data_IF_753527429429
#
_entry.id   IF_753527429429
#
_cell.length_a   1.000
_cell.length_b   1.000
_cell.length_c   1.000
_cell.angle_alpha   90.00
_cell.angle_beta   90.00
_cell.angle_gamma   90.00
#
_symmetry.space_group_name_H-M   'P 1'
#
loop_
_entity.id
_entity.type
_entity.pdbx_description
1 polymer ?
#
# COMPACT_ATOMS: atom_id res chain seq x y z
N UNK A 1 25.96 -5.59 3.19
CA UNK A 1 25.41 -4.34 3.85
C UNK A 1 23.93 -3.80 2.62
N UNK A 2 22.97 -4.03 3.63
CA UNK A 2 21.69 -3.84 2.36
C UNK A 2 21.23 -2.66 2.22
N UNK A 3 20.79 -2.23 1.22
CA UNK A 3 20.33 -0.79 1.10
C UNK A 3 19.33 -0.65 2.09
N UNK A 4 18.84 0.80 3.17
CA UNK A 4 17.20 0.99 3.68
C UNK A 4 16.72 1.69 2.59
N UNK A 5 15.10 1.25 3.52
CA UNK A 5 14.24 1.87 2.23
C UNK A 5 12.93 2.24 3.23
N UNK A 6 12.92 3.41 3.03
CA UNK A 6 11.76 4.04 4.11
C UNK A 6 10.08 4.68 3.23
N UNK A 7 9.32 3.92 3.22
CA UNK A 7 7.81 4.00 2.86
C UNK A 7 7.30 5.18 3.08
N UNK A 8 6.85 6.20 2.47
CA UNK A 8 6.33 7.19 3.22
C UNK A 8 4.87 7.51 2.42
N UNK A 9 3.85 7.26 3.34
CA UNK A 9 2.81 7.07 2.08
C UNK A 9 1.53 8.28 2.60
N UNK A 10 1.44 9.26 1.79
CA UNK A 10 -0.14 10.17 2.19
C UNK A 10 -1.08 9.57 1.04
N UNK A 11 -1.66 9.00 2.15
CA UNK A 11 -3.31 8.12 1.69
C UNK A 11 -4.19 9.11 1.31
N UNK A 12 -4.10 10.84 1.88
CA UNK A 12 -5.16 11.42 1.20
C UNK A 12 -4.72 11.87 -0.12
N UNK A 13 -3.43 11.29 -0.83
CA UNK A 13 -3.11 11.99 -2.34
C UNK A 13 -3.70 10.33 -3.42
N UNK A 14 -3.01 9.70 -2.84
CA UNK A 14 -3.10 8.21 -3.10
C UNK A 14 -3.85 7.31 -2.24
N UNK A 15 -5.15 7.45 -2.26
CA UNK A 15 -6.20 6.45 -1.36
C UNK A 15 -6.34 4.88 -1.95
N UNK A 16 -6.15 3.78 -1.32
CA UNK A 16 -6.56 2.61 -1.76
C UNK A 16 -8.39 1.99 -1.46
N UNK A 17 -9.15 1.62 -1.87
CA UNK A 17 -9.96 0.55 -1.82
C UNK A 17 -9.98 -0.42 -1.82
N UNK A 18 -9.12 -1.29 -1.55
CA UNK A 18 -8.62 -2.81 -0.80
C UNK A 18 -9.09 -3.44 0.28
N UNK A 19 -10.44 -3.35 0.59
CA UNK A 19 -11.06 -4.00 1.25
C UNK A 19 -11.04 -5.34 1.92
N UNK A 20 -9.54 -5.97 1.60
CA UNK A 20 -9.65 -7.39 1.68
C UNK A 20 -8.28 -7.76 1.21
N UNK A 21 -7.35 -8.31 1.79
CA UNK A 21 -5.52 -8.56 1.35
C UNK A 21 -4.97 -7.36 1.13
N UNK A 22 -5.31 -5.61 1.33
CA UNK A 22 -4.10 -4.81 0.81
C UNK A 22 -3.60 -4.72 -0.34
N UNK A 23 -4.24 -5.64 -1.50
CA UNK A 23 -3.14 -5.88 -2.36
C UNK A 23 -2.28 -4.90 -3.31
N UNK A 24 -2.78 -3.64 -2.38
CA UNK A 24 -1.98 -2.18 -2.60
C UNK A 24 -0.52 -2.44 -1.73
N UNK A 25 -0.86 -2.58 -0.67
CA UNK A 25 0.42 -2.38 -0.01
C UNK A 25 1.47 -4.06 -0.32
N UNK A 26 0.74 -4.98 -0.39
CA UNK A 26 1.54 -6.03 -1.12
C UNK A 26 2.55 -5.65 -2.85
N UNK A 27 2.00 -5.17 -3.43
CA UNK A 27 2.38 -4.63 -4.73
C UNK A 27 3.32 -3.35 -4.33
N UNK A 28 3.46 -2.27 -3.26
CA UNK A 28 3.82 -1.40 -2.96
C UNK A 28 5.41 -2.13 -2.61
N UNK A 29 5.27 -3.11 -1.51
CA UNK A 29 6.27 -3.76 -0.92
C UNK A 29 7.33 -4.40 -2.07
N UNK A 30 6.31 -5.01 -3.13
CA UNK A 30 7.24 -5.37 -3.76
C UNK A 30 8.10 -4.76 -5.13
N UNK A 31 7.44 -3.68 -5.09
CA UNK A 31 8.26 -2.90 -5.92
C UNK A 31 9.46 -2.20 -5.15
N UNK A 32 9.08 -1.57 -3.95
CA UNK A 32 10.04 -1.08 -3.07
C UNK A 32 11.13 -2.19 -2.65
N UNK A 33 10.92 -3.32 -2.64
CA UNK A 33 12.28 -4.27 -1.80
C UNK A 33 13.32 -4.17 -3.26
N UNK A 34 12.71 -3.99 -4.45
CA UNK A 34 13.99 -3.85 -5.17
C UNK A 34 14.76 -2.52 -5.29
N UNK A 35 15.06 -2.01 -3.97
CA UNK A 35 15.70 -0.95 -4.00
C UNK A 35 16.10 -0.71 -2.77
N UNK A 36 15.84 -2.32 -1.92
CA UNK A 36 16.38 -2.89 -0.85
C UNK A 36 15.78 -3.04 0.10
N UNK A 37 15.68 -3.30 1.39
CA UNK A 37 15.55 -3.70 2.36
C UNK A 37 14.32 -2.77 2.91
N UNK A 38 13.32 -3.03 3.14
CA UNK A 38 12.00 -1.85 3.96
C UNK A 38 12.44 -2.56 5.50
N UNK A 39 12.95 -1.04 5.75
CA UNK A 39 12.69 -0.86 7.04
C UNK A 39 11.32 -0.08 7.73
N UNK A 40 10.93 0.88 6.79
CA UNK A 40 10.04 1.83 7.44
C UNK A 40 9.07 1.46 6.82
N UNK A 41 7.55 1.31 7.36
CA UNK A 41 6.60 1.73 6.11
C UNK A 41 5.30 2.47 6.89
N UNK A 42 5.29 3.41 6.90
CA UNK A 42 4.03 4.73 7.13
C UNK A 42 3.58 4.80 6.59
N UNK A 43 1.76 5.14 6.71
CA UNK A 43 0.47 5.74 5.85
C UNK A 43 0.23 7.29 7.18
N UNK A 44 0.10 8.06 6.16
CA UNK A 44 -0.28 9.84 6.93
C UNK A 44 -1.72 9.34 6.64
N UNK A 45 -2.86 9.64 7.45
CA UNK A 45 -4.00 10.13 7.19
C UNK A 45 -4.10 11.64 7.74
N UNK A 46 -4.65 12.64 6.61
CA UNK A 46 -4.50 14.01 7.00
C UNK A 46 -3.65 14.80 6.68
N UNK A 47 -2.69 14.75 5.68
CA UNK A 47 -1.76 15.41 5.09
C UNK A 47 -2.76 16.29 4.61
N UNK A 48 -2.41 17.61 4.38
CA UNK A 48 -2.93 18.94 3.93
C UNK A 48 -2.43 18.50 2.54
N UNK A 49 -3.74 18.60 1.61
CA UNK A 49 -3.32 18.24 0.05
C UNK A 49 -4.62 19.41 -0.75
N UNK A 50 -5.01 18.39 -2.45
CA UNK A 50 -5.55 19.25 -3.01
C UNK A 50 -7.39 18.93 -2.96
N UNK A 51 -6.96 17.41 -2.29
CA UNK A 51 -8.59 17.27 -1.79
C UNK A 51 -8.89 17.53 -0.52
N UNK A 52 -10.23 17.41 0.09
CA UNK A 52 -10.51 17.78 1.82
C UNK A 52 -10.05 16.48 2.67
N UNK A 53 -10.08 16.76 3.31
CA UNK A 53 -9.37 15.51 4.68
C UNK A 53 -10.47 15.03 4.60
N UNK A 54 -10.52 13.69 4.18
CA UNK A 54 -11.30 12.31 4.26
C UNK A 54 -10.65 11.28 5.01
N UNK A 55 -10.86 11.15 6.73
CA UNK A 55 -10.14 9.95 7.10
C UNK A 55 -10.80 8.36 6.43
N UNK A 56 -9.69 7.53 6.28
CA UNK A 56 -10.18 5.94 6.16
C UNK A 56 -11.62 5.78 6.88
N UNK A 57 -11.82 4.94 6.49
CA UNK A 57 -12.92 4.33 7.45
C UNK A 57 -12.01 3.61 8.51
N UNK A 58 -12.86 2.75 9.38
CA UNK A 58 -11.80 2.20 10.53
C UNK A 58 -11.24 0.72 10.04
N UNK A 59 -12.20 0.09 9.57
CA UNK A 59 -11.43 -1.30 8.80
C UNK A 59 -10.59 -0.75 7.60
N UNK A 60 -10.67 -0.30 7.27
CA UNK A 60 -9.18 0.05 6.21
C UNK A 60 -7.57 0.65 6.65
N UNK A 61 -8.35 1.05 8.32
CA UNK A 61 -7.29 1.59 8.83
C UNK A 61 -6.63 0.55 9.61
N UNK A 62 -7.27 -0.88 10.06
CA UNK A 62 -7.01 -1.53 10.65
C UNK A 62 -6.78 -3.01 10.22
N UNK A 63 -6.96 -3.06 8.80
CA UNK A 63 -6.46 -3.76 7.62
C UNK A 63 -4.67 -3.16 7.18
N UNK A 64 -5.07 -1.65 7.21
CA UNK A 64 -3.07 -0.98 6.79
C UNK A 64 -2.45 -1.66 7.96
N UNK A 65 -2.75 -1.69 9.07
CA UNK A 65 -1.80 -1.74 10.16
C UNK A 65 -1.73 -3.18 10.25
N UNK A 66 -2.33 -4.15 10.13
CA UNK A 66 -2.66 -5.59 10.10
C UNK A 66 -1.94 -6.41 9.36
N UNK A 67 -1.45 -5.13 7.99
CA UNK A 67 -1.00 -5.49 7.32
C UNK A 67 0.93 -5.43 7.32
N UNK A 68 1.12 -4.46 8.88
CA UNK A 68 2.32 -4.38 9.05
C UNK A 68 2.59 -2.95 8.86
N UNK A 69 1.55 -1.87 8.61
CA UNK A 69 2.02 -0.29 8.34
C UNK A 69 1.71 0.40 9.34
N UNK A 70 3.04 1.21 9.88
CA UNK A 70 2.63 2.24 11.12
C UNK A 70 1.81 3.25 10.51
N UNK A 71 0.38 3.33 10.83
CA UNK A 71 -0.72 4.31 10.56
C UNK A 71 0.06 5.75 11.67
N UNK A 72 -0.63 7.50 10.81
CA UNK A 72 -0.42 8.13 11.88
C UNK A 72 -1.70 8.96 11.32
N UNK A 73 -2.70 9.23 12.44
CA UNK A 73 -4.06 9.57 12.19
C UNK A 73 -4.16 10.55 13.54
N UNK A 74 -3.42 11.48 12.87
CA UNK A 74 -3.27 12.96 13.60
C UNK A 74 -4.00 14.32 12.87
N UNK A 75 -5.12 14.63 13.23
CA UNK A 75 -5.58 15.60 12.41
C UNK A 75 -4.54 17.32 12.41
N UNK A 76 -3.83 16.92 13.36
CA UNK A 76 -2.55 18.49 13.45
C UNK A 76 -1.20 17.92 12.93
N UNK A 77 -1.05 16.77 12.21
CA UNK A 77 -0.20 16.28 11.97
C UNK A 77 1.27 17.03 10.87
N UNK A 78 0.10 17.30 10.17
CA UNK A 78 0.14 17.78 8.94
C UNK A 78 1.68 17.22 8.08
N UNK A 79 2.02 18.43 7.08
CA UNK A 79 3.04 18.06 6.06
C UNK A 79 4.61 18.08 7.13
N UNK A 80 4.49 18.83 8.38
CA UNK A 80 5.49 18.85 8.95
C UNK A 80 5.84 17.71 9.66
N UNK A 81 4.80 16.93 10.53
CA UNK A 81 5.19 15.86 10.68
C UNK A 81 5.71 14.61 9.82
N UNK A 82 5.33 14.73 8.63
CA UNK A 82 5.60 14.10 7.37
C UNK A 82 6.74 14.18 7.29
N UNK A 83 7.44 15.41 7.07
CA UNK A 83 8.59 16.01 6.96
C UNK A 83 9.84 15.37 8.23
N UNK A 84 9.14 15.35 9.17
CA UNK A 84 10.05 15.09 10.48
C UNK A 84 10.22 13.45 10.52
N UNK A 85 9.82 12.54 10.13
CA UNK A 85 9.55 11.20 10.09
C UNK A 85 10.22 10.79 9.37
N UNK A 86 10.44 11.57 7.58
CA UNK A 86 11.92 11.36 6.68
C UNK A 86 12.79 11.92 7.17
N UNK A 87 12.93 13.06 8.20
CA UNK A 87 14.69 13.20 8.31
C UNK A 87 14.67 11.90 9.47
N UNK A 88 13.83 11.81 10.53
CA UNK A 88 14.14 10.96 11.59
C UNK A 88 14.82 9.69 10.96
N UNK A 89 13.76 9.14 9.75
CA UNK A 89 14.53 8.22 9.44
C UNK A 89 15.81 8.05 8.61
N UNK A 90 16.60 9.10 8.15
CA UNK A 90 17.57 9.60 7.50
C UNK A 90 18.76 9.67 8.94
N UNK A 91 18.40 9.75 9.90
CA UNK A 91 19.09 10.25 10.93
C UNK A 91 19.29 9.10 11.98
N UNK A 92 18.35 8.06 11.70
CA UNK A 92 18.58 6.94 12.11
C UNK A 92 19.67 6.33 12.03
N UNK A 93 20.32 6.40 10.64
CA UNK A 93 21.36 5.43 10.19
C UNK A 93 22.58 5.61 10.68
N UNK A 94 22.82 4.77 11.73
CA UNK A 94 23.95 4.18 12.35
C UNK A 94 25.53 4.22 11.67
N UNK A 95 25.14 4.33 10.36
CA UNK A 95 26.50 4.47 9.68
C UNK A 95 26.21 5.36 8.11
N UNK A 96 27.38 6.09 8.31
CA UNK A 96 27.33 6.84 7.19
C UNK A 96 27.70 6.56 5.23
N UNK A 97 27.36 5.53 5.17
CA UNK A 97 27.66 4.67 4.03
C UNK A 97 26.48 3.86 3.97
N UNK A 98 25.74 3.94 4.47
CA UNK A 98 24.21 2.72 4.26
C UNK A 98 23.70 3.52 3.06
N UNK A 99 23.50 2.60 1.66
CA UNK A 99 22.92 3.60 0.67
C UNK A 99 21.10 3.95 1.26
N UNK A 100 20.57 4.87 1.38
CA UNK A 100 19.26 4.69 1.28
C UNK A 100 18.21 5.47 0.55
N UNK A 101 17.10 4.72 0.64
CA UNK A 101 15.58 5.06 -0.52
C UNK A 101 14.51 5.37 0.18
N UNK A 102 14.47 6.31 0.10
CA UNK A 102 13.37 7.19 0.61
C UNK A 102 11.91 7.23 -0.38
N UNK A 103 10.95 6.40 -0.07
CA UNK A 103 9.94 5.75 -0.83
C UNK A 103 8.52 7.05 -1.26
N UNK A 104 8.57 8.61 -1.34
CA UNK A 104 7.22 8.57 -1.34
C UNK A 104 5.60 8.42 -2.43
N UNK A 105 4.97 8.26 -1.78
CA UNK A 105 3.35 7.45 -2.09
C UNK A 105 2.52 8.95 -2.13
N UNK A 106 2.66 9.66 -2.98
CA UNK A 106 2.00 10.74 -3.15
C UNK A 106 1.86 11.72 -4.12
N UNK A 107 0.55 12.33 -4.50
CA UNK A 107 0.77 13.78 -5.05
C UNK A 107 0.52 14.98 -4.67
N UNK A 108 1.12 15.03 -3.70
CA UNK A 108 0.56 16.28 -2.95
C UNK A 108 1.87 17.33 -3.35
N UNK A 109 1.64 18.17 -3.87
CA UNK A 109 2.87 19.69 -4.42
C UNK A 109 3.41 20.05 -3.68
N UNK A 110 3.00 20.23 -2.13
CA UNK A 110 3.86 20.42 -0.68
C UNK A 110 5.41 19.42 -0.55
N UNK A 111 5.10 18.19 -1.10
CA UNK A 111 6.36 17.49 -1.13
C UNK A 111 7.60 17.90 -1.87
N UNK A 112 7.37 18.67 -3.12
CA UNK A 112 8.46 19.40 -3.82
C UNK A 112 9.68 19.86 -2.94
N UNK A 113 9.29 20.75 -2.06
CA UNK A 113 10.23 21.14 -1.59
C UNK A 113 11.22 19.87 -0.53
N UNK A 114 10.71 19.00 -0.15
CA UNK A 114 11.11 17.85 0.73
C UNK A 114 11.95 16.78 -0.37
N UNK A 115 11.36 16.86 -1.47
CA UNK A 115 12.01 16.00 -2.62
C UNK A 115 13.48 16.52 -2.92
N UNK A 116 13.27 17.88 -3.50
CA UNK A 116 14.90 18.85 -3.08
C UNK A 116 15.62 18.46 -2.50
N UNK A 117 15.47 18.83 -0.88
CA UNK A 117 15.93 18.37 0.18
C UNK A 117 16.72 17.54 0.74
N UNK A 118 16.10 16.25 0.06
CA UNK A 118 16.75 14.95 -0.25
C UNK A 118 17.35 14.34 -1.06
N UNK A 119 17.22 14.87 -2.77
CA UNK A 119 18.15 15.19 -3.41
C UNK A 119 19.19 15.91 -3.26
N UNK A 120 19.38 17.17 -2.49
CA UNK A 120 20.71 17.75 -1.86
C UNK A 120 21.67 16.91 -1.54
N UNK A 121 21.03 16.03 -0.38
CA UNK A 121 21.79 14.95 0.58
C UNK A 121 22.42 13.53 -0.09
N UNK A 122 21.98 13.33 -1.38
CA UNK A 122 22.49 12.40 -2.02
C UNK A 122 21.50 11.24 -1.69
N UNK A 123 20.01 11.51 -1.18
CA UNK A 123 19.00 10.76 -1.36
C UNK A 123 18.50 9.90 -2.34
N UNK A 124 18.67 8.46 -2.77
CA UNK A 124 17.76 8.17 -3.37
C UNK A 124 15.99 8.21 -3.11
N UNK A 125 15.53 9.04 -4.34
CA UNK A 125 14.08 9.24 -4.28
C UNK A 125 13.77 8.58 -4.92
N UNK A 126 12.41 7.71 -4.83
CA UNK A 126 11.20 7.09 -5.68
C UNK A 126 10.24 8.14 -5.26
N UNK A 127 9.35 8.20 -6.25
CA UNK A 127 7.94 8.64 -6.44
C UNK A 127 7.14 7.87 -6.96
N UNK A 128 5.93 7.57 -6.17
CA UNK A 128 4.99 7.01 -6.77
C UNK A 128 3.19 8.16 -6.30
N UNK A 129 3.23 8.26 -7.55
CA UNK A 129 1.95 9.74 -7.67
C UNK A 129 1.24 9.07 -8.74
N UNK A 130 -0.51 9.90 -8.43
CA UNK A 130 -1.22 9.62 -9.85
C UNK A 130 -0.59 10.15 -10.73
N UNK A 131 -1.19 9.67 -11.91
CA UNK A 131 -0.72 9.97 -13.22
C UNK A 131 -1.09 11.44 -13.66
N UNK A 132 0.38 11.88 -14.16
CA UNK A 132 0.17 13.32 -14.71
C UNK A 132 1.21 14.39 -13.91
N UNK A 133 0.89 13.75 -12.17
CA UNK A 133 1.60 14.96 -11.46
C UNK A 133 3.45 14.63 -11.26
N UNK A 134 3.81 14.10 -12.38
CA UNK A 134 5.22 13.76 -12.14
C UNK A 134 6.30 14.46 -12.83
N UNK A 135 5.50 15.44 -13.31
CA UNK A 135 6.52 16.70 -14.92
C UNK A 135 7.11 17.46 -13.92
N UNK A 136 6.93 18.32 -12.78
CA UNK A 136 8.16 19.27 -12.20
C UNK A 136 9.21 18.91 -11.48
N UNK A 137 9.22 17.35 -10.85
CA UNK A 137 10.14 16.71 -10.33
C UNK A 137 11.17 15.77 -10.70
N UNK A 138 11.20 15.96 -12.31
CA UNK A 138 11.28 14.22 -12.63
C UNK A 138 13.35 14.29 -12.79
N UNK A 139 14.01 15.42 -12.90
CA UNK A 139 15.12 15.65 -12.62
C UNK A 139 15.65 15.43 -11.05
N UNK A 140 14.72 15.60 -10.23
CA UNK A 140 15.27 15.85 -8.50
C UNK A 140 15.22 13.60 -7.94
N UNK A 141 14.02 13.45 -8.98
CA UNK A 141 13.55 11.96 -8.71
C UNK A 141 14.46 10.66 -9.46
N UNK A 142 14.37 9.83 -8.65
CA UNK A 142 15.40 8.69 -8.96
C UNK A 142 14.68 7.59 -9.69
N UNK A 143 13.70 7.71 -9.84
CA UNK A 143 12.12 6.86 -10.18
C UNK A 143 10.90 6.98 -9.83
N UNK A 144 10.17 7.09 -10.91
CA UNK A 144 8.75 7.18 -11.10
C UNK A 144 7.73 6.03 -11.01
N UNK A 145 6.83 5.61 -10.76
CA UNK A 145 5.43 5.06 -10.59
C UNK A 145 4.62 6.15 -10.90
N UNK A 146 3.65 4.80 -11.87
CA UNK A 146 2.19 6.07 -11.40
C UNK A 146 1.41 4.93 -10.46
N UNK A 147 0.70 5.92 -9.69
CA UNK A 147 -0.52 5.38 -8.81
C UNK A 147 -1.35 3.92 -8.94
N UNK A 148 -1.83 4.39 -10.22
CA UNK A 148 -2.72 3.73 -10.87
C UNK A 148 -2.55 1.72 -11.10
N UNK A 149 -0.89 1.81 -10.91
CA UNK A 149 -0.77 0.20 -11.49
C UNK A 149 -0.76 -0.72 -9.84
N UNK A 150 -1.40 0.39 -8.54
CA UNK A 150 -1.49 -0.43 -7.39
C UNK A 150 -2.42 -0.90 -7.15
N UNK A 151 -3.56 0.11 -7.89
CA UNK A 151 -4.36 0.17 -7.52
C UNK A 151 -6.01 -0.41 -8.40
N UNK A 152 -5.27 -0.94 -9.98
CA UNK A 152 -6.16 -1.81 -10.41
C UNK A 152 -6.30 -2.77 -10.07
N UNK A 153 -7.96 -2.96 -9.51
CA UNK A 153 -8.09 -4.61 -9.44
C UNK A 153 -7.89 -4.99 -10.73
N UNK A 154 -6.91 -6.38 -10.46
CA UNK A 154 -6.79 -7.63 -11.55
C UNK A 154 -8.39 -7.97 -11.31
N UNK A 155 -8.82 -7.83 -11.81
CA UNK A 155 -9.85 -9.15 -12.48
C UNK A 155 -9.22 -10.24 -13.01
N UNK A 156 -8.29 -10.83 -12.43
CA UNK A 156 -7.99 -12.28 -12.37
C UNK A 156 -9.19 -12.79 -12.08
N UNK A 157 -9.96 -13.37 -12.92
CA UNK A 157 -10.55 -14.58 -12.80
C UNK A 157 -10.03 -15.56 -12.34
N UNK A 158 -9.94 -15.99 -11.27
CA UNK A 158 -9.49 -17.37 -10.75
C UNK A 158 -10.18 -18.42 -12.34
N UNK A 159 -9.55 -18.73 -12.85
CA UNK A 159 -10.03 -19.87 -13.08
C UNK A 159 -9.64 -21.12 -12.36
N UNK A 160 -10.84 -21.94 -11.94
CA UNK A 160 -10.56 -22.83 -11.45
C UNK A 160 -10.31 -23.83 -12.46
N UNK A 161 -8.85 -24.37 -12.27
CA UNK A 161 -8.20 -25.56 -13.27
C UNK A 161 -8.37 -26.72 -11.95
N UNK A 162 -9.27 -27.02 -11.43
CA UNK A 162 -9.11 -28.74 -10.82
C UNK A 162 -9.48 -29.39 -12.10
N UNK A 163 -8.35 -30.21 -12.68
CA UNK A 163 -8.66 -31.20 -13.58
C UNK A 163 -8.68 -32.25 -12.63
N UNK A 164 -9.61 -32.91 -12.63
CA UNK A 164 -9.99 -34.20 -12.20
C UNK A 164 -9.68 -34.88 -13.14
N UNK A 165 -8.73 -36.33 -12.85
CA UNK A 165 -8.70 -37.33 -14.20
C UNK A 165 -9.57 -38.17 -13.78
N UNK A 166 -10.11 -38.54 -14.69
CA UNK A 166 -11.36 -39.75 -15.57
C UNK A 166 -10.85 -41.28 -14.51
N UNK A 167 -11.78 -41.56 -13.60
CA UNK A 167 -11.90 -42.78 -13.68
C UNK A 167 -11.57 -43.79 -12.53
N UNK A 168 -12.65 -43.79 -11.32
CA UNK A 168 -12.91 -45.42 -11.23
C UNK A 168 -14.69 -45.42 -10.54
N UNK A 169 -15.25 -46.28 -11.88
CA UNK A 169 -16.48 -46.55 -11.68
C UNK A 169 -16.39 -46.97 -10.19
N UNK A 170 -18.52 -46.96 -10.36
CA UNK A 170 -19.06 -47.81 -8.85
C UNK A 170 -19.08 -48.68 -7.81
N UNK A 171 -19.70 -48.38 -6.51
CA UNK A 171 -20.83 -48.83 -6.81
C UNK A 171 -21.83 -48.26 -6.13
N UNK A 172 -23.14 -48.98 -6.33
CA UNK A 172 -24.66 -48.82 -5.93
C UNK A 172 -25.15 -48.63 -4.40
N UNK A 173 -25.83 -48.48 -3.68
CA UNK A 173 -26.61 -48.68 -3.00
C UNK A 173 -27.77 -47.53 -2.61
N UNK A 174 -28.79 -47.00 -3.41
CA UNK A 174 -30.40 -48.03 -3.52
C UNK A 174 -31.09 -46.52 -2.30
N UNK A 175 -32.76 -46.48 -2.51
CA UNK A 175 -33.34 -45.90 -2.04
C UNK A 175 -34.01 -46.17 -0.61
N UNK A 176 -34.59 -45.12 0.04
CA UNK A 176 -35.78 -45.04 1.05
C UNK A 176 -36.24 -43.36 0.90
N UNK A 177 -37.02 -43.43 0.49
CA UNK A 177 -38.65 -43.10 1.40
C UNK A 177 -37.96 -42.46 2.61
N UNK A 178 -38.76 -41.63 3.42
CA UNK A 178 -40.65 -41.20 3.23
C UNK A 178 -40.41 -39.78 3.96
N UNK A 179 -41.59 -39.56 3.30
CA UNK A 179 -42.24 -38.12 3.38
C UNK A 179 -42.78 -37.61 4.49
N UNK A 180 -43.59 -36.44 4.78
CA UNK A 180 -44.62 -35.92 5.04
C UNK A 180 -44.66 -35.43 6.55
N UNK A 181 -45.25 -34.03 7.17
CA UNK A 181 -46.39 -34.05 8.27
C UNK A 181 -46.04 -32.51 8.95
N UNK A 182 -46.64 -31.35 8.44
CA UNK A 182 -47.70 -30.93 9.44
C UNK A 182 -47.72 -30.77 11.13
N UNK A 183 -47.82 -29.70 11.79
CA UNK A 183 -49.13 -28.06 11.50
C UNK A 183 -48.73 -27.65 12.87
N UNK A 184 -48.74 -26.27 12.31
CA UNK A 184 -49.15 -25.04 12.95
C UNK A 184 -49.06 -25.05 15.09
N UNK A 185 -48.63 -23.91 15.54
CA UNK A 185 -49.41 -22.62 15.74
C UNK A 185 -49.77 -23.22 17.74
N UNK A 186 -48.77 -22.82 18.69
CA UNK A 186 -49.63 -21.32 19.55
C UNK A 186 -48.48 -20.67 20.24
#
# INVERSE_FOLDING_TARGET
MFNRVGIFWDYNACPTNDARESNTIRLLRKECIKHGNIVLFKAYFGLPGIAPHKQPPASIRSEIEEAGVTTLNHPNAGFGAFATDVFCFLLDQDKSTTPTTVVLVSGNPNITYLVYALHARGVRVGLIAPSGQLNELSSQISWTKDWEDYTRITNISISHDDTIPPGVASTKSAKHHSNHGLIDSS
#
